data_IF_054273294607
#
_entry.id   IF_054273294607
#
_cell.length_a   1.000
_cell.length_b   1.000
_cell.length_c   1.000
_cell.angle_alpha   90.00
_cell.angle_beta   90.00
_cell.angle_gamma   90.00
#
_symmetry.space_group_name_H-M   'P 1'
#
loop_
_entity.id
_entity.type
_entity.pdbx_description
1 polymer ?
#
# COMPACT_ATOMS: atom_id res chain seq x y z
N UNK A 1 -10.09 -1.35 6.64
CA UNK A 1 -11.14 -0.58 7.43
C UNK A 1 -12.23 -1.69 7.07
N UNK A 2 -12.85 -2.13 8.10
CA UNK A 2 -13.91 -3.16 7.93
C UNK A 2 -15.01 -2.57 7.44
N UNK A 3 -15.72 -1.35 7.56
CA UNK A 3 -16.72 -0.48 7.27
C UNK A 3 -16.65 -0.46 5.69
N UNK A 4 -15.70 -0.68 4.86
CA UNK A 4 -15.30 -0.94 3.40
C UNK A 4 -15.42 -1.87 3.23
N UNK A 5 -14.80 -2.68 3.95
CA UNK A 5 -14.46 -4.13 3.70
C UNK A 5 -15.99 -5.11 3.43
N UNK A 6 -16.82 -4.82 4.67
CA UNK A 6 -18.16 -5.06 4.40
C UNK A 6 -19.05 -4.35 3.16
N UNK A 7 -18.94 -3.67 3.02
CA UNK A 7 -18.94 -2.81 1.60
C UNK A 7 -18.39 -3.51 0.04
N UNK A 8 -17.73 -4.92 0.90
CA UNK A 8 -17.24 -5.26 -1.19
C UNK A 8 -15.94 -4.57 -1.46
N UNK A 9 -15.01 -3.60 -0.89
CA UNK A 9 -14.07 -2.75 -1.10
C UNK A 9 -12.87 -3.24 -0.31
N UNK A 10 -12.00 -3.66 -1.56
CA UNK A 10 -10.80 -4.54 -0.92
C UNK A 10 -9.64 -3.32 -1.24
N UNK A 11 -8.97 -3.84 -0.69
CA UNK A 11 -7.19 -2.52 -0.45
C UNK A 11 -6.24 -4.03 -0.62
N UNK A 12 -5.69 -3.43 -1.85
CA UNK A 12 -4.38 -4.41 -2.56
C UNK A 12 -3.03 -3.80 -2.45
N UNK A 13 -2.40 -4.35 -1.74
CA UNK A 13 -1.08 -3.49 -1.21
C UNK A 13 0.08 -4.62 -0.71
N UNK A 14 1.36 -4.40 -1.60
CA UNK A 14 2.26 -5.75 -1.25
C UNK A 14 2.79 -5.07 0.01
N UNK A 15 3.59 -5.62 0.44
CA UNK A 15 4.73 -5.57 2.37
C UNK A 15 5.51 -4.50 2.01
N UNK A 16 5.74 -3.31 2.51
CA UNK A 16 6.85 -2.57 2.80
C UNK A 16 7.61 -3.22 3.24
N UNK A 17 8.43 -2.80 2.09
CA UNK A 17 9.82 -3.71 2.18
C UNK A 17 11.23 -2.32 3.38
N UNK A 18 11.64 -3.09 3.73
CA UNK A 18 13.03 -2.08 4.67
C UNK A 18 13.54 -1.11 3.92
N UNK A 19 14.12 -0.29 4.18
CA UNK A 19 15.12 1.44 3.73
C UNK A 19 13.88 1.93 2.36
N UNK A 20 12.71 1.39 2.39
CA UNK A 20 11.81 2.29 0.89
C UNK A 20 11.34 3.35 2.02
N UNK A 21 11.34 4.08 1.06
CA UNK A 21 10.85 6.13 1.63
C UNK A 21 9.96 6.05 0.37
N UNK A 22 8.60 6.63 0.14
CA UNK A 22 8.26 7.64 -0.76
C UNK A 22 6.68 6.96 -0.08
N UNK A 23 6.10 8.11 -0.53
CA UNK A 23 3.93 7.82 -0.67
C UNK A 23 3.87 6.31 -0.89
N UNK A 24 2.87 6.05 -0.09
CA UNK A 24 3.01 4.57 -0.35
C UNK A 24 1.22 4.19 -0.96
N UNK A 25 1.08 3.74 -2.33
CA UNK A 25 0.07 3.77 -2.98
C UNK A 25 -1.03 2.42 -2.57
N UNK A 26 -2.25 2.70 -2.55
CA UNK A 26 -3.10 1.98 -1.83
C UNK A 26 -4.13 1.73 -3.43
N UNK A 27 -4.51 0.42 -3.30
CA UNK A 27 -5.20 0.27 -4.71
C UNK A 27 -6.61 -1.06 -4.38
N UNK A 28 -7.73 0.21 -4.44
CA UNK A 28 -8.96 -0.40 -3.71
C UNK A 28 -9.30 -1.14 -5.28
N UNK A 29 -10.38 -1.80 -4.70
CA UNK A 29 -11.27 -3.39 -6.09
C UNK A 29 -12.51 -2.84 -5.30
N UNK A 30 -13.57 -2.72 -6.18
CA UNK A 30 -14.90 -2.98 -6.20
C UNK A 30 -14.91 -3.80 -6.26
N UNK A 31 -15.79 -4.95 -5.44
CA UNK A 31 -16.05 -6.50 -5.68
C UNK A 31 -17.73 -6.27 -6.05
N UNK A 32 -18.19 -5.57 -6.19
CA UNK A 32 -19.39 -5.36 -6.42
C UNK A 32 -20.35 -4.43 -7.31
N UNK A 33 -21.49 -4.28 -7.67
CA UNK A 33 -21.78 -3.85 -8.90
C UNK A 33 -22.56 -2.23 -8.82
N UNK A 34 -22.26 -2.07 -7.53
CA UNK A 34 -22.77 -0.42 -7.00
C UNK A 34 -21.27 0.38 -7.05
N UNK A 35 -21.54 1.70 -7.29
CA UNK A 35 -20.41 2.80 -6.89
C UNK A 35 -20.36 2.39 -5.60
N UNK A 36 -18.83 2.71 -5.27
CA UNK A 36 -18.60 3.71 -4.02
C UNK A 36 -17.90 4.75 -3.76
N UNK A 37 -18.07 4.71 -2.44
CA UNK A 37 -17.30 6.33 -2.03
C UNK A 37 -16.40 6.08 -1.23
N UNK A 38 -15.04 6.49 -1.48
CA UNK A 38 -14.03 6.51 -0.43
C UNK A 38 -13.55 8.16 0.04
N UNK A 39 -13.51 8.32 0.82
CA UNK A 39 -13.36 9.71 1.47
C UNK A 39 -11.60 9.94 1.78
N UNK A 40 -12.17 10.88 1.19
CA UNK A 40 -10.28 11.39 1.37
C UNK A 40 -10.13 11.88 2.99
N UNK A 41 -9.01 12.18 3.46
CA UNK A 41 -8.69 12.45 4.98
C UNK A 41 -9.54 11.34 6.10
N UNK A 42 -9.95 10.25 5.79
CA UNK A 42 -10.63 9.06 6.48
C UNK A 42 -9.82 8.02 6.57
N UNK A 43 -9.55 7.55 8.03
CA UNK A 43 -9.27 5.86 7.88
C UNK A 43 -9.70 5.07 6.39
N UNK A 44 -8.99 4.24 6.02
CA UNK A 44 -9.37 3.56 5.07
C UNK A 44 -8.92 2.07 4.90
N UNK A 45 -7.88 1.92 5.47
CA UNK A 45 -6.49 0.87 6.08
C UNK A 45 -5.92 0.89 7.10
N UNK A 46 -5.62 -0.21 7.42
CA UNK A 46 -4.68 -0.65 8.84
C UNK A 46 -3.15 -0.97 8.46
N UNK A 47 -2.27 -0.26 9.07
CA UNK A 47 -0.82 -0.78 8.91
C UNK A 47 -0.40 -1.40 10.00
N UNK A 48 0.20 -2.85 9.87
CA UNK A 48 0.87 -3.21 10.99
C UNK A 48 2.40 -3.67 10.94
N UNK A 49 2.88 -3.24 11.91
CA UNK A 49 4.15 -3.49 11.99
C UNK A 49 4.51 -4.56 12.67
N UNK A 50 5.65 -5.29 12.45
CA UNK A 50 6.19 -6.49 12.74
C UNK A 50 7.85 -6.05 13.13
N UNK A 51 8.08 -6.69 14.26
CA UNK A 51 9.54 -6.89 14.70
C UNK A 51 9.87 -7.97 14.42
N UNK A 52 11.46 -7.91 13.44
CA UNK A 52 12.00 -8.97 13.08
C UNK A 52 13.17 -8.76 14.21
N UNK A 53 13.47 -10.88 14.30
CA UNK A 53 15.19 -10.90 15.35
C UNK A 53 16.07 -10.37 14.17
N UNK A 54 16.25 -10.29 13.24
CA UNK A 54 17.57 -10.42 12.46
C UNK A 54 17.48 -9.45 11.44
N UNK A 55 18.22 -8.62 11.20
CA UNK A 55 18.52 -7.48 10.26
C UNK A 55 18.22 -7.78 8.60
N UNK A 56 17.82 -6.89 7.85
CA UNK A 56 17.36 -7.36 6.24
C UNK A 56 18.52 -7.03 5.73
N UNK A 57 19.05 -8.55 5.38
CA UNK A 57 20.48 -8.23 4.49
C UNK A 57 20.53 -7.54 3.07
N UNK A 58 19.00 -7.55 2.76
CA UNK A 58 19.19 -6.70 1.06
C UNK A 58 18.03 -6.25 1.09
N UNK A 59 18.30 -4.84 1.45
CA UNK A 59 16.77 -3.52 1.22
C UNK A 59 16.27 -3.49 -0.06
N UNK A 60 15.14 -2.48 0.12
CA UNK A 60 15.21 -2.01 -1.29
C UNK A 60 15.63 -0.77 -1.40
N UNK A 61 15.90 0.31 -1.12
CA UNK A 61 17.11 0.94 -1.03
C UNK A 61 18.44 0.27 -1.92
N UNK A 62 18.67 -1.03 -1.46
CA UNK A 62 20.07 -1.51 -1.76
C UNK A 62 19.81 -2.05 -2.97
N UNK A 63 18.59 -2.20 -3.55
CA UNK A 63 18.31 -3.15 -4.75
C UNK A 63 17.81 -2.12 -5.66
N UNK A 64 17.67 -0.86 -5.70
CA UNK A 64 17.22 0.00 -6.41
C UNK A 64 15.75 0.02 -6.75
N UNK A 65 14.53 -0.25 -6.10
CA UNK A 65 13.35 -0.78 -6.57
C UNK A 65 12.73 0.56 -7.01
N UNK A 66 11.68 0.25 -8.28
CA UNK A 66 11.35 1.12 -9.36
C UNK A 66 10.54 2.25 -8.52
N UNK A 67 9.93 1.89 -7.16
CA UNK A 67 9.14 3.15 -6.52
C UNK A 67 9.81 3.71 -5.56
N UNK A 68 11.01 3.61 -5.39
CA UNK A 68 11.84 4.48 -4.28
C UNK A 68 11.80 5.67 -4.43
N UNK A 69 11.39 6.41 -3.32
CA UNK A 69 11.09 7.65 -3.17
C UNK A 69 9.81 8.76 -3.63
N UNK A 70 9.33 7.69 -4.23
CA UNK A 70 7.67 8.33 -5.13
C UNK A 70 7.35 9.18 -4.32
N UNK A 71 6.10 9.63 -4.97
CA UNK A 71 5.43 11.26 -4.40
C UNK A 71 4.18 10.89 -4.96
N UNK A 72 3.01 11.26 -4.06
CA UNK A 72 1.95 11.54 -4.59
C UNK A 72 1.32 10.08 -4.82
N UNK A 73 0.36 9.66 -5.82
CA UNK A 73 -0.05 8.86 -6.13
C UNK A 73 0.44 8.36 -7.65
N UNK A 74 0.98 6.98 -7.90
CA UNK A 74 1.58 6.82 -9.17
C UNK A 74 0.78 5.64 -9.79
N UNK A 75 0.86 5.58 -11.31
CA UNK A 75 0.75 4.47 -12.34
C UNK A 75 1.90 3.28 -11.58
N UNK A 76 1.26 2.01 -11.97
CA UNK A 76 2.03 0.90 -11.92
C UNK A 76 3.16 1.19 -13.34
N UNK A 77 4.57 0.83 -12.59
CA UNK A 77 5.66 1.32 -14.02
C UNK A 77 6.09 -0.61 -14.22
N UNK A 78 5.89 -0.57 -15.61
CA UNK A 78 6.66 -1.58 -16.13
C UNK A 78 7.83 -2.04 -16.27
N UNK A 79 8.73 -0.95 -16.15
CA UNK A 79 10.27 -1.46 -16.27
C UNK A 79 11.28 -0.16 -14.70
#
# INVERSE_FOLDING_TARGET
KSTYARCGIIVNVTPLEPEWEGHVTLEFSNTTTLPAVIYANEGVAQMLFFESDEECLTSYKDRGGKYQGQSGVNVPRMK
#
